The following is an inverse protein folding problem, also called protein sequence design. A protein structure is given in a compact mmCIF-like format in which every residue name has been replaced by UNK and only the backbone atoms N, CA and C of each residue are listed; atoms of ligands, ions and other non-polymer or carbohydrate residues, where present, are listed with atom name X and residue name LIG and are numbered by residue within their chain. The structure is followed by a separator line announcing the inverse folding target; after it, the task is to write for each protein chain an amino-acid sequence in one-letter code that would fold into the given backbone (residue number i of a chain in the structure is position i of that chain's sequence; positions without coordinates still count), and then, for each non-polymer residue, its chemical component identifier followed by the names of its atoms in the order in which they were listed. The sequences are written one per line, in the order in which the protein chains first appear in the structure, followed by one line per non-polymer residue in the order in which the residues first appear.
data_IF_767718268013
#
_entry.id   IF_767718268013
#
_cell.length_a   1.000
_cell.length_b   1.000
_cell.length_c   1.000
_cell.angle_alpha   90.00
_cell.angle_beta   90.00
_cell.angle_gamma   90.00
#
_symmetry.space_group_name_H-M   'P 1'
#
loop_
_entity.id
_entity.type
_entity.pdbx_description
1 polymer ?
#
# COMPACT_ATOMS: atom_id res chain seq x y z
N UNK A 1 49.13 42.61 14.43
CA UNK A 1 48.11 42.76 13.78
C UNK A 1 47.31 42.19 12.46
N UNK A 2 48.27 42.20 11.22
CA UNK A 2 47.59 41.44 10.10
C UNK A 2 47.37 39.67 9.86
N UNK A 3 48.01 39.26 11.05
CA UNK A 3 47.40 37.76 11.20
C UNK A 3 46.12 37.62 11.70
N UNK A 4 45.89 38.52 12.66
CA UNK A 4 44.24 38.02 12.96
C UNK A 4 43.39 38.66 11.77
N UNK A 5 43.73 39.23 10.98
CA UNK A 5 42.82 39.80 9.69
C UNK A 5 42.69 38.60 8.89
N UNK A 6 44.09 38.03 8.31
CA UNK A 6 43.91 36.72 7.57
C UNK A 6 43.16 35.61 8.11
N UNK A 7 43.65 35.70 9.68
CA UNK A 7 42.21 34.09 10.30
C UNK A 7 40.59 34.50 10.13
N UNK A 8 39.97 35.95 10.18
CA UNK A 8 39.40 36.05 10.17
C UNK A 8 38.48 35.98 8.61
N UNK A 9 39.49 36.66 7.34
CA UNK A 9 38.87 36.17 6.24
C UNK A 9 38.63 34.91 5.72
N UNK A 10 39.37 33.91 6.24
CA UNK A 10 39.64 32.61 6.13
C UNK A 10 38.68 31.84 6.53
N UNK A 11 37.99 31.95 7.91
CA UNK A 11 36.84 32.00 8.99
C UNK A 11 35.45 32.03 8.22
N UNK A 12 35.51 33.51 7.48
CA UNK A 12 34.38 34.02 6.83
C UNK A 12 34.15 33.48 5.21
N UNK A 13 35.02 33.13 4.78
CA UNK A 13 35.09 32.27 3.18
C UNK A 13 34.58 30.65 3.51
N UNK A 14 34.74 30.13 4.88
CA UNK A 14 34.28 29.29 5.50
C UNK A 14 32.63 28.82 5.86
N UNK A 15 32.35 29.81 5.95
CA UNK A 15 31.12 30.18 6.36
C UNK A 15 30.25 30.50 5.15
N UNK A 16 31.28 30.55 3.88
CA UNK A 16 30.31 31.14 2.73
C UNK A 16 29.80 29.68 1.45
N UNK A 17 30.88 28.65 2.10
CA UNK A 17 30.41 27.81 1.24
C UNK A 17 29.86 26.79 1.64
N UNK A 18 29.11 26.66 2.40
CA UNK A 18 27.84 25.49 3.57
C UNK A 18 26.83 26.02 2.69
N UNK A 19 26.46 26.85 1.83
CA UNK A 19 25.34 27.74 1.55
C UNK A 19 24.77 26.93 0.45
N UNK A 20 25.79 26.25 -0.82
CA UNK A 20 25.74 25.90 -1.93
C UNK A 20 25.25 24.52 -2.07
N UNK A 21 25.63 23.78 -1.19
CA UNK A 21 24.81 22.55 -1.00
C UNK A 21 23.08 22.33 -0.80
N UNK A 22 22.76 23.64 0.30
CA UNK A 22 21.01 23.65 0.19
C UNK A 22 21.15 24.16 -1.84
N UNK A 23 21.39 24.93 -2.15
CA UNK A 23 20.81 25.71 -3.35
C UNK A 23 20.81 25.01 -4.21
N UNK A 24 21.40 23.01 -4.32
CA UNK A 24 21.22 22.69 -5.50
C UNK A 24 20.76 21.62 -4.95
N UNK A 25 20.11 21.28 -4.08
CA UNK A 25 18.38 20.69 -4.04
C UNK A 25 17.35 21.24 -5.68
N UNK A 26 18.01 20.69 -6.71
CA UNK A 26 16.93 20.59 -7.91
C UNK A 26 15.63 19.93 -6.97
N UNK A 27 14.78 21.30 -6.69
CA UNK A 27 13.33 21.29 -6.37
C UNK A 27 12.81 20.58 -7.74
N UNK A 28 12.58 18.94 -8.24
CA UNK A 28 11.86 18.78 -9.15
C UNK A 28 10.47 19.16 -8.60
N UNK A 29 10.12 20.24 -8.61
CA UNK A 29 8.60 20.72 -8.73
C UNK A 29 7.93 19.53 -8.89
N UNK A 30 7.40 18.67 -8.15
CA UNK A 30 6.75 17.65 -8.52
C UNK A 30 5.34 18.49 -8.49
N UNK A 31 4.84 18.85 -9.97
CA UNK A 31 3.59 19.25 -9.87
C UNK A 31 2.63 18.21 -10.49
N UNK A 32 1.45 17.89 -9.20
CA UNK A 32 0.81 16.45 -9.55
C UNK A 32 0.24 16.67 -10.40
N UNK A 33 0.67 15.57 -11.74
CA UNK A 33 -0.47 15.44 -12.86
C UNK A 33 -1.39 15.16 -13.15
N UNK A 34 -2.29 15.98 -12.63
CA UNK A 34 -3.87 16.19 -12.28
C UNK A 34 -4.69 17.50 -13.11
N UNK A 35 -4.00 17.76 -14.18
CA UNK A 35 -4.84 18.84 -15.13
C UNK A 35 -5.75 17.74 -15.72
N UNK A 36 -6.80 17.60 -15.80
CA UNK A 36 -7.48 16.98 -16.63
C UNK A 36 -7.29 17.52 -18.17
N UNK A 37 -6.63 17.35 -19.19
CA UNK A 37 -6.31 17.92 -20.69
C UNK A 37 -7.69 18.11 -21.51
N UNK A 38 -7.58 19.83 -21.85
CA UNK A 38 -8.76 19.78 -22.90
C UNK A 38 -9.10 18.65 -24.09
N UNK A 39 -10.38 18.36 -23.58
CA UNK A 39 -10.65 16.94 -24.41
C UNK A 39 -11.43 18.15 -25.82
N UNK A 40 -11.23 17.62 -26.70
CA UNK A 40 -11.66 18.02 -28.30
C UNK A 40 -12.87 18.24 -28.82
N UNK A 41 -14.10 17.93 -28.01
CA UNK A 41 -15.37 17.05 -28.24
C UNK A 41 -15.14 15.34 -27.82
N UNK A 42 -14.31 15.08 -27.93
CA UNK A 42 -14.54 13.38 -27.27
C UNK A 42 -13.40 13.66 -26.19
N UNK A 43 -13.81 12.57 -25.37
CA UNK A 43 -12.77 12.46 -24.03
C UNK A 43 -11.13 11.38 -24.75
N UNK A 44 -11.51 10.97 -25.59
CA UNK A 44 -10.20 10.40 -26.27
C UNK A 44 -9.27 11.08 -27.23
N UNK A 45 -9.59 12.25 -27.59
CA UNK A 45 -9.29 13.41 -28.58
C UNK A 45 -8.71 14.14 -27.57
N UNK A 46 -7.24 14.59 -27.30
CA UNK A 46 -6.59 15.89 -26.36
C UNK A 46 -5.80 16.40 -26.81
N UNK A 47 -5.87 17.97 -26.69
CA UNK A 47 -5.34 18.58 -26.68
C UNK A 47 -3.85 19.26 -26.46
N UNK A 48 -2.59 19.25 -26.65
CA UNK A 48 -1.58 19.20 -25.87
C UNK A 48 -0.49 20.43 -26.79
N UNK A 49 0.01 21.17 -25.68
CA UNK A 49 1.26 22.16 -26.12
C UNK A 49 2.33 22.37 -25.72
N UNK A 50 2.41 21.64 -24.98
CA UNK A 50 4.33 21.05 -24.63
C UNK A 50 4.27 19.75 -24.17
N UNK A 51 5.29 19.19 -23.39
CA UNK A 51 5.82 17.67 -23.17
C UNK A 51 5.44 17.57 -21.63
N UNK A 52 4.71 17.73 -20.98
CA UNK A 52 4.14 17.99 -19.95
C UNK A 52 2.65 17.85 -19.80
N UNK A 53 2.16 18.70 -20.83
CA UNK A 53 0.62 18.40 -21.32
C UNK A 53 0.41 16.94 -22.09
N UNK A 54 1.56 17.02 -22.83
CA UNK A 54 1.77 15.09 -23.33
C UNK A 54 1.76 14.27 -22.13
N UNK A 55 2.59 13.81 -21.10
CA UNK A 55 2.67 13.36 -20.44
C UNK A 55 1.06 13.03 -19.39
N UNK A 56 0.61 14.32 -19.54
CA UNK A 56 -0.75 14.20 -18.48
C UNK A 56 -1.71 13.28 -19.49
N UNK A 57 -2.11 13.75 -20.89
CA UNK A 57 -3.04 13.27 -21.50
C UNK A 57 -2.76 11.70 -21.90
N UNK A 58 -1.54 11.50 -21.54
CA UNK A 58 -1.39 9.35 -21.43
C UNK A 58 -1.76 9.49 -20.11
N UNK A 59 -1.46 10.00 -19.23
CA UNK A 59 -1.97 9.62 -17.84
C UNK A 59 -3.39 9.53 -17.55
N UNK A 60 -3.94 10.48 -18.22
CA UNK A 60 -5.27 10.58 -18.82
C UNK A 60 -6.10 9.72 -19.14
N UNK A 61 -5.78 9.29 -20.25
CA UNK A 61 -6.09 7.90 -20.80
C UNK A 61 -5.85 6.52 -19.96
N UNK A 62 -5.05 6.48 -19.60
CA UNK A 62 -5.12 5.53 -18.31
C UNK A 62 -5.79 5.55 -17.58
N UNK A 63 -5.83 6.72 -16.80
CA UNK A 63 -6.84 7.21 -15.41
C UNK A 63 -8.30 6.05 -16.00
N UNK A 64 -8.30 7.08 -17.31
CA UNK A 64 -10.07 6.11 -18.24
C UNK A 64 -10.49 5.01 -18.31
N UNK A 65 -8.86 4.06 -18.34
CA UNK A 65 -9.26 2.70 -18.65
C UNK A 65 -9.84 2.88 -20.53
N UNK A 66 -8.62 4.03 -21.75
CA UNK A 66 -8.87 3.75 -22.28
C UNK A 66 -7.84 2.43 -23.33
N UNK A 67 -8.42 1.98 -24.05
CA UNK A 67 -7.03 1.34 -25.13
C UNK A 67 -6.97 1.83 -26.18
N UNK A 68 -7.60 3.12 -26.40
CA UNK A 68 -7.22 3.75 -27.92
C UNK A 68 -7.61 5.42 -27.29
N UNK A 69 -6.35 6.41 -27.80
CA UNK A 69 -6.48 7.54 -28.16
C UNK A 69 -6.05 8.52 -28.84
N UNK A 70 -6.54 9.62 -28.49
CA UNK A 70 -5.63 10.93 -29.80
C UNK A 70 -5.05 12.03 -29.25
N UNK A 71 -4.20 12.14 -29.26
CA UNK A 71 -3.13 13.30 -28.78
C UNK A 71 -2.74 14.15 -29.82
N UNK A 72 -3.61 15.62 -30.13
CA UNK A 72 -3.32 16.46 -30.89
C UNK A 72 -2.51 17.61 -30.21
N UNK A 73 -1.23 17.95 -31.20
CA UNK A 73 -0.19 18.09 -30.52
C UNK A 73 0.10 20.10 -31.42
N UNK A 74 -0.40 20.78 -30.81
CA UNK A 74 -0.76 22.10 -31.56
C UNK A 74 0.69 22.98 -30.91
N UNK A 75 1.66 24.07 -31.88
CA UNK A 75 2.39 24.95 -31.35
C UNK A 75 3.72 24.20 -30.97
N UNK A 76 4.11 22.56 -30.69
CA UNK A 76 4.97 21.82 -30.46
C UNK A 76 6.14 22.43 -30.80
N UNK A 77 6.66 22.85 -30.45
CA UNK A 77 8.42 23.29 -30.40
C UNK A 77 9.56 22.14 -30.44
N UNK A 78 8.91 20.93 -30.01
CA UNK A 78 10.08 19.94 -29.83
C UNK A 78 9.94 18.92 -31.04
N UNK A 79 10.70 17.75 -30.98
CA UNK A 79 10.97 16.48 -31.63
C UNK A 79 9.74 15.58 -31.22
N UNK A 80 8.69 15.64 -31.92
CA UNK A 80 7.29 15.19 -32.21
C UNK A 80 7.62 13.62 -31.62
N UNK A 81 8.06 13.06 -32.48
CA UNK A 81 8.91 11.48 -32.24
C UNK A 81 9.81 10.94 -30.99
N UNK A 82 10.60 12.10 -30.76
CA UNK A 82 11.15 12.06 -29.44
C UNK A 82 10.85 12.15 -28.59
N UNK A 83 9.49 13.03 -28.49
CA UNK A 83 8.83 13.64 -27.10
C UNK A 83 7.74 12.34 -27.08
N UNK A 84 7.34 11.64 -27.71
CA UNK A 84 6.59 10.76 -27.65
C UNK A 84 7.03 9.60 -26.78
N UNK A 85 7.92 9.31 -27.60
CA UNK A 85 8.94 8.05 -27.30
C UNK A 85 9.08 8.29 -25.56
N UNK A 86 9.56 9.13 -25.49
CA UNK A 86 10.00 9.82 -24.09
C UNK A 86 9.01 9.65 -22.87
N UNK A 87 7.61 10.32 -23.22
CA UNK A 87 6.30 9.99 -22.38
C UNK A 87 6.04 8.85 -22.21
N UNK A 88 5.76 8.20 -23.48
CA UNK A 88 5.26 6.83 -23.15
C UNK A 88 6.52 6.22 -22.46
N UNK A 89 7.69 6.03 -22.46
CA UNK A 89 8.34 5.64 -21.27
C UNK A 89 8.38 5.93 -19.89
N UNK A 90 8.34 7.42 -19.69
CA UNK A 90 8.32 7.82 -18.63
C UNK A 90 7.00 7.63 -17.79
N UNK A 91 5.33 7.36 -18.72
CA UNK A 91 4.39 7.07 -17.85
C UNK A 91 4.56 5.44 -17.47
N UNK A 92 4.81 5.04 -18.23
CA UNK A 92 5.31 3.32 -18.22
C UNK A 92 6.01 3.36 -16.56
N UNK A 93 7.13 3.63 -16.73
CA UNK A 93 7.89 4.07 -15.85
C UNK A 93 7.92 4.50 -14.56
N UNK A 94 7.99 5.86 -14.47
CA UNK A 94 7.83 6.49 -13.20
C UNK A 94 6.36 6.89 -13.18
N UNK A 95 5.36 6.76 -13.83
CA UNK A 95 3.79 7.54 -13.14
C UNK A 95 3.42 6.30 -12.86
N UNK A 96 2.67 6.12 -11.39
CA UNK A 96 2.90 4.97 -10.25
C UNK A 96 1.39 4.85 -10.93
N UNK A 97 0.10 5.38 -11.82
CA UNK A 97 -0.47 4.13 -12.32
C UNK A 97 -0.23 3.75 -13.56
N UNK A 98 0.82 4.06 -14.30
CA UNK A 98 1.43 4.05 -15.59
C UNK A 98 2.19 2.41 -14.98
N UNK A 99 2.87 2.40 -14.27
CA UNK A 99 3.56 1.58 -14.04
C UNK A 99 3.19 0.30 -13.29
N UNK A 100 2.07 0.52 -12.56
CA UNK A 100 0.81 -0.48 -12.01
C UNK A 100 0.19 -1.10 -13.39
N UNK A 101 0.02 -0.07 -13.79
CA UNK A 101 -1.45 -0.86 -14.98
C UNK A 101 -1.05 -1.03 -16.32
N UNK A 102 -0.09 -0.44 -16.83
CA UNK A 102 0.32 -0.57 -18.24
C UNK A 102 1.42 -1.78 -18.65
N UNK A 103 1.24 -2.12 -19.70
CA UNK A 103 2.50 -3.16 -19.91
C UNK A 103 3.11 -1.96 -21.16
N UNK A 104 2.63 -1.91 -22.17
CA UNK A 104 3.24 -0.83 -22.77
C UNK A 104 2.00 -0.07 -23.95
N UNK A 105 3.10 1.01 -24.45
CA UNK A 105 1.91 2.10 -25.19
C UNK A 105 2.29 2.39 -26.43
N UNK A 106 2.14 2.06 -27.78
CA UNK A 106 2.15 2.28 -28.75
C UNK A 106 1.43 3.72 -29.35
N UNK A 107 2.40 4.36 -30.43
CA UNK A 107 1.81 5.42 -31.24
C UNK A 107 2.07 5.50 -32.55
N UNK A 108 1.29 5.85 -33.35
CA UNK A 108 1.58 6.41 -34.68
C UNK A 108 1.51 7.97 -34.96
N UNK A 109 2.18 8.63 -35.53
CA UNK A 109 2.29 9.89 -35.81
C UNK A 109 2.25 10.16 -37.02
N UNK A 110 1.16 11.15 -37.32
CA UNK A 110 0.53 11.76 -38.44
C UNK A 110 0.87 13.49 -38.47
N UNK A 111 1.42 14.04 -39.35
CA UNK A 111 1.61 16.09 -39.94
C UNK A 111 0.21 16.14 -40.19
N UNK A 112 -0.17 17.05 -39.65
CA UNK A 112 -1.46 17.90 -39.82
C UNK A 112 -0.73 19.23 -40.34
N UNK A 113 -1.41 19.78 -41.50
CA UNK A 113 -1.33 21.12 -41.44
C UNK A 113 -0.65 22.29 -40.72
N UNK A 114 -1.94 22.16 -39.47
CA UNK A 114 -1.32 22.88 -38.42
C UNK A 114 -1.07 22.00 -36.97
N UNK A 115 -0.91 21.09 -36.78
CA UNK A 115 -0.33 20.15 -35.38
C UNK A 115 -0.23 19.07 -36.15
N UNK A 116 0.69 18.30 -34.99
CA UNK A 116 0.59 16.86 -35.31
C UNK A 116 -0.48 16.22 -34.45
N UNK A 117 -0.93 14.60 -35.46
CA UNK A 117 -1.99 13.71 -34.69
C UNK A 117 -0.88 12.09 -34.36
N UNK A 118 -1.45 12.49 -33.00
CA UNK A 118 -0.66 11.34 -32.66
C UNK A 118 -1.68 9.91 -32.07
N UNK A 119 -1.64 8.49 -32.64
CA UNK A 119 -3.27 7.72 -32.71
C UNK A 119 -2.41 7.02 -31.61
N UNK A 120 -2.19 6.95 -30.55
CA UNK A 120 -2.22 5.92 -29.00
C UNK A 120 -2.84 4.54 -29.00
N UNK A 121 -2.18 3.83 -28.79
CA UNK A 121 -2.86 2.35 -28.25
C UNK A 121 -2.08 1.90 -27.01
N UNK A 122 -2.75 1.54 -26.02
CA UNK A 122 -2.58 1.82 -24.42
C UNK A 122 -2.82 -0.05 -24.07
N UNK A 123 -1.73 -0.92 -23.86
CA UNK A 123 -1.53 -2.33 -23.83
C UNK A 123 -1.61 -2.72 -22.13
N UNK A 124 -2.88 -3.06 -21.50
CA UNK A 124 -2.47 -3.10 -20.20
C UNK A 124 -2.26 -4.68 -19.50
N UNK A 125 -1.63 -4.34 -18.12
CA UNK A 125 -1.74 -5.84 -17.29
C UNK A 125 -2.43 -5.39 -16.57
N UNK A 126 -3.26 -4.72 -15.94
CA UNK A 126 -4.25 -4.50 -15.37
C UNK A 126 -5.57 -4.44 -16.10
N UNK A 127 -6.52 -5.53 -14.91
CA UNK A 127 -7.81 -4.94 -15.68
C UNK A 127 -8.51 -3.61 -15.07
N UNK A 128 -9.62 -3.05 -15.93
CA UNK A 128 -10.13 -1.89 -15.08
C UNK A 128 -10.76 -1.95 -14.02
N UNK A 129 -11.14 -2.82 -13.15
CA UNK A 129 -11.93 -3.70 -12.43
C UNK A 129 -11.15 -3.37 -11.27
N UNK A 130 -9.23 -3.89 -11.43
CA UNK A 130 -8.46 -3.57 -10.59
C UNK A 130 -7.53 -2.28 -10.65
N UNK A 131 -7.65 -1.52 -11.52
CA UNK A 131 -7.57 -0.10 -11.66
C UNK A 131 -8.42 0.66 -10.69
N UNK A 132 -9.69 0.10 -11.53
CA UNK A 132 -10.94 1.11 -10.08
C UNK A 132 -11.27 0.63 -8.72
N UNK A 133 -10.22 -0.36 -7.90
CA UNK A 133 -10.29 -0.78 -6.83
C UNK A 133 -9.09 0.09 -6.29
N UNK A 134 -8.50 0.83 -6.41
CA UNK A 134 -7.09 1.15 -6.26
C UNK A 134 -7.66 1.90 -5.05
N UNK A 135 -7.39 1.77 -4.02
CA UNK A 135 -8.02 3.00 -2.43
C UNK A 135 -6.55 3.91 -2.42
N UNK A 136 -6.81 4.66 -2.06
CA UNK A 136 -5.97 6.12 -1.34
C UNK A 136 -5.84 6.20 -0.16
N UNK A 137 -4.45 5.93 0.54
CA UNK A 137 -3.89 5.69 2.13
C UNK A 137 -3.09 6.68 2.04
N UNK A 138 -3.51 7.42 3.50
CA UNK A 138 -2.56 8.17 3.87
C UNK A 138 -1.88 7.54 5.17
N UNK A 139 -0.18 7.46 5.42
CA UNK A 139 0.08 7.25 6.49
C UNK A 139 -0.23 6.08 7.15
N UNK A 140 0.54 5.05 8.20
CA UNK A 140 0.28 3.78 8.56
C UNK A 140 -0.76 3.15 9.13
N UNK A 141 -1.80 4.24 9.28
CA UNK A 141 -2.74 4.05 10.38
C UNK A 141 -3.80 3.87 9.45
N UNK A 142 -4.05 4.29 7.96
CA UNK A 142 -4.92 4.11 6.84
C UNK A 142 -4.41 2.68 6.12
N UNK A 143 -3.21 2.18 6.13
CA UNK A 143 -2.63 1.75 5.20
C UNK A 143 -3.30 0.30 6.28
N UNK A 144 -2.57 0.53 7.64
CA UNK A 144 -3.27 -0.90 8.89
C UNK A 144 -4.55 -1.02 8.67
N UNK A 145 -5.68 -0.03 8.03
CA UNK A 145 -7.10 -0.01 8.30
C UNK A 145 -7.14 -0.90 6.89
N UNK A 146 -6.88 -0.80 5.89
CA UNK A 146 -7.02 -1.20 4.52
C UNK A 146 -6.93 -2.93 4.47
N UNK A 147 -5.38 -3.17 5.10
CA UNK A 147 -4.75 -4.47 5.28
C UNK A 147 -5.95 -5.60 6.34
N UNK A 148 -6.52 -4.78 7.18
CA UNK A 148 -7.23 -5.20 7.95
C UNK A 148 -8.67 -5.35 7.33
N UNK A 149 -9.16 -4.39 6.75
CA UNK A 149 -10.32 -5.23 5.76
C UNK A 149 -10.64 -6.23 4.86
N UNK A 150 -9.08 -6.14 4.16
CA UNK A 150 -8.83 -7.34 2.84
C UNK A 150 -8.31 -8.52 4.21
N UNK A 151 -7.78 -8.55 5.29
CA UNK A 151 -7.98 -9.58 6.03
C UNK A 151 -9.07 -10.34 6.44
N UNK A 152 -10.20 -8.85 7.08
CA UNK A 152 -11.46 -9.15 7.29
C UNK A 152 -12.35 -10.23 6.27
N UNK A 153 -12.11 -9.33 4.80
CA UNK A 153 -13.32 -10.09 4.23
C UNK A 153 -12.38 -11.62 3.65
N UNK A 154 -10.97 -11.82 3.97
CA UNK A 154 -10.19 -12.94 3.30
C UNK A 154 -9.89 -12.73 1.92
N UNK A 155 -9.63 -11.34 1.67
CA UNK A 155 -9.80 -10.93 0.06
C UNK A 155 -7.98 -11.92 0.01
N UNK A 156 -7.84 -11.49 -1.30
CA UNK A 156 -6.27 -11.92 -2.07
C UNK A 156 -5.36 -10.70 -2.54
N UNK A 157 -6.06 -9.70 -2.81
CA UNK A 157 -5.87 -8.51 -3.25
C UNK A 157 -5.87 -7.69 -2.98
N UNK A 158 -5.28 -6.18 -2.40
CA UNK A 158 -5.25 -5.12 -2.49
C UNK A 158 -4.47 -4.17 -2.84
N UNK A 159 -4.65 -2.71 -3.73
CA UNK A 159 -3.84 -1.82 -4.55
C UNK A 159 -4.14 -0.61 -3.67
N UNK A 160 -3.15 0.07 -2.87
CA UNK A 160 -3.24 1.10 -2.21
C UNK A 160 -2.22 2.55 -2.79
N UNK A 161 -3.03 3.83 -3.23
CA UNK A 161 -2.37 4.60 -3.70
C UNK A 161 -2.16 5.56 -2.06
N UNK A 162 -0.31 5.71 -2.57
CA UNK A 162 -0.21 6.26 -1.06
C UNK A 162 0.81 7.84 -1.81
N UNK A 163 0.18 8.82 -1.32
CA UNK A 163 0.72 10.18 -1.62
C UNK A 163 2.21 10.47 -1.91
N UNK A 164 2.47 9.86 -0.15
CA UNK A 164 4.23 10.09 0.25
C UNK A 164 4.18 8.83 1.07
N UNK A 165 5.11 7.93 0.01
CA UNK A 165 5.62 6.89 0.69
C UNK A 165 7.28 6.96 0.80
N UNK A 166 7.71 6.53 2.13
CA UNK A 166 9.18 6.75 2.82
C UNK A 166 9.67 5.47 2.35
N UNK A 167 8.60 3.92 2.96
CA UNK A 167 8.62 2.81 2.95
C UNK A 167 9.47 2.01 1.92
N UNK A 168 9.12 0.90 2.31
CA UNK A 168 9.62 -0.02 1.50
C UNK A 168 8.78 -1.72 1.85
N UNK A 169 8.98 -2.79 1.01
CA UNK A 169 8.17 -3.50 1.37
C UNK A 169 7.96 -4.37 2.65
N UNK A 170 9.26 -4.04 3.32
CA UNK A 170 9.16 -5.06 4.75
C UNK A 170 8.72 -3.85 5.82
N UNK A 171 8.38 -2.31 5.21
CA UNK A 171 7.40 -1.74 6.43
C UNK A 171 6.24 -2.26 6.07
N UNK A 172 6.06 -2.26 5.05
CA UNK A 172 4.18 -2.66 4.63
C UNK A 172 4.00 -4.47 5.56
N UNK A 173 4.66 -5.22 5.12
CA UNK A 173 4.81 -6.44 5.61
C UNK A 173 4.55 -6.55 7.11
N UNK A 174 5.67 -5.45 7.72
CA UNK A 174 5.08 -5.04 9.17
C UNK A 174 3.93 -4.81 9.49
N UNK A 175 3.40 -3.79 8.62
CA UNK A 175 1.80 -2.89 8.90
C UNK A 175 0.85 -4.25 8.94
N UNK A 176 1.34 -5.32 7.71
CA UNK A 176 0.17 -6.03 7.31
C UNK A 176 0.02 -7.12 8.74
N UNK A 177 1.63 -7.81 9.08
CA UNK A 177 1.53 -8.17 10.43
C UNK A 177 0.75 -7.61 11.69
N UNK A 178 0.93 -6.54 12.46
CA UNK A 178 0.53 -5.61 13.23
C UNK A 178 -1.53 -5.50 12.57
N UNK A 179 -1.86 -5.73 11.34
CA UNK A 179 -3.20 -5.68 11.11
C UNK A 179 -3.63 -7.12 11.63
N UNK A 180 -2.96 -8.09 11.02
CA UNK A 180 -3.54 -9.85 11.50
C UNK A 180 -3.77 -9.65 12.79
N UNK A 181 -2.74 -9.51 14.13
CA UNK A 181 -2.82 -9.83 15.30
C UNK A 181 -3.24 -8.88 15.77
N UNK A 182 -4.07 -7.62 15.33
CA UNK A 182 -4.85 -6.62 15.69
C UNK A 182 -6.46 -7.14 15.85
N UNK A 183 -6.32 -8.64 15.03
CA UNK A 183 -8.10 -8.95 13.88
C UNK A 183 -7.79 -10.19 14.44
N UNK A 184 -7.82 -10.73 15.91
CA UNK A 184 -8.23 -12.44 16.46
C UNK A 184 -9.36 -13.24 15.80
N UNK A 185 -10.30 -12.17 15.51
CA UNK A 185 -11.53 -12.88 15.36
C UNK A 185 -11.40 -13.69 13.46
N UNK A 186 -10.13 -12.76 13.00
CA UNK A 186 -10.11 -13.31 11.18
C UNK A 186 -8.72 -13.98 11.29
N UNK A 187 -7.78 -13.32 12.28
CA UNK A 187 -6.54 -14.45 12.38
C UNK A 187 -6.52 -16.01 12.54
N UNK A 188 -7.12 -16.67 11.12
CA UNK A 188 -7.60 -17.88 11.05
C UNK A 188 -6.38 -18.68 10.23
N UNK A 189 -5.46 -18.07 9.43
CA UNK A 189 -4.57 -18.79 8.87
C UNK A 189 -3.37 -17.79 8.03
N UNK A 190 -2.59 -17.40 8.57
CA UNK A 190 -1.31 -16.33 8.33
C UNK A 190 -1.13 -16.07 6.99
N UNK A 191 -0.95 -15.58 5.89
CA UNK A 191 -1.24 -15.76 4.29
C UNK A 191 0.20 -15.31 4.20
N UNK A 192 0.61 -16.16 3.25
CA UNK A 192 1.99 -15.56 2.86
C UNK A 192 1.87 -13.94 2.10
N UNK A 193 2.30 -13.20 2.65
CA UNK A 193 2.15 -11.53 2.01
C UNK A 193 3.28 -11.06 0.62
N UNK A 194 2.83 -10.77 -0.48
CA UNK A 194 3.82 -10.37 -1.61
C UNK A 194 3.61 -9.20 -1.30
N UNK A 195 4.35 -8.01 -1.68
CA UNK A 195 4.42 -6.66 -1.59
C UNK A 195 4.96 -6.27 -3.05
N UNK A 196 4.26 -5.57 -3.75
CA UNK A 196 4.81 -4.81 -4.99
C UNK A 196 4.55 -3.30 -4.50
N UNK A 197 5.85 -2.26 -5.09
CA UNK A 197 6.00 -0.73 -5.06
C UNK A 197 6.39 -0.56 -6.34
N UNK A 198 4.80 0.20 -7.15
CA UNK A 198 5.06 1.18 -8.33
C UNK A 198 5.26 2.48 -8.25
N UNK A 199 5.84 3.24 -9.02
CA UNK A 199 7.03 2.60 -9.71
C UNK A 199 8.26 1.90 -9.12
N UNK A 200 8.96 0.95 -9.82
CA UNK A 200 10.05 0.55 -8.37
C UNK A 200 11.32 1.75 -8.65
N UNK A 201 11.69 1.97 -7.77
CA UNK A 201 12.98 2.95 -7.38
C UNK A 201 13.15 3.14 -5.85
N UNK A 202 14.17 3.68 -5.53
CA UNK A 202 14.48 4.20 -4.31
C UNK A 202 14.21 5.76 -3.71
N UNK A 203 13.56 6.37 -4.77
CA UNK A 203 13.17 7.78 -4.68
C UNK A 203 11.77 7.78 -3.70
N UNK A 204 12.54 7.95 -2.14
CA UNK A 204 11.56 8.88 -1.03
C UNK A 204 10.50 9.46 -1.28
N UNK A 205 9.38 9.26 -1.07
CA UNK A 205 8.33 10.83 -0.80
C UNK A 205 7.78 11.27 -2.25
N UNK A 206 7.49 10.31 -2.79
CA UNK A 206 6.67 9.77 -4.05
C UNK A 206 5.76 9.41 -3.77
N UNK A 207 4.48 9.90 -4.69
CA UNK A 207 3.39 8.91 -5.22
C UNK A 207 3.77 7.49 -5.17
N UNK A 208 3.11 6.32 -4.87
CA UNK A 208 3.42 4.99 -4.97
C UNK A 208 1.91 4.14 -5.13
N UNK A 209 1.97 3.33 -5.93
CA UNK A 209 1.11 2.44 -5.88
C UNK A 209 1.26 1.24 -5.19
N UNK A 210 1.17 0.09 -3.98
CA UNK A 210 1.38 -0.63 -3.37
C UNK A 210 1.00 -1.44 -3.55
N UNK A 211 0.85 -2.60 -4.29
CA UNK A 211 0.02 -4.01 -4.65
C UNK A 211 0.78 -4.94 -3.13
N UNK A 212 -0.36 -5.22 -2.73
CA UNK A 212 -0.71 -6.72 -1.63
C UNK A 212 -1.07 -7.70 -1.93
N UNK A 213 -0.12 -9.12 -2.28
CA UNK A 213 -0.97 -10.16 -2.85
C UNK A 213 -0.81 -11.38 -1.49
N UNK A 214 -2.04 -11.41 -0.90
CA UNK A 214 -2.39 -12.89 -0.16
C UNK A 214 -2.50 -13.94 -0.63
N UNK A 215 -1.68 -15.08 0.15
CA UNK A 215 -1.92 -16.45 -0.40
C UNK A 215 -2.10 -17.00 1.08
N UNK A 216 -3.81 -17.89 1.04
CA UNK A 216 -3.41 -18.50 2.16
C UNK A 216 -3.69 -20.32 1.86
N UNK A 217 -3.39 -20.78 2.95
CA UNK A 217 -3.40 -21.93 2.71
C UNK A 217 -4.31 -23.10 2.95
N UNK A 218 -5.58 -22.36 3.70
CA UNK A 218 -6.84 -22.80 4.28
C UNK A 218 -7.94 -22.50 2.65
N UNK A 219 -8.89 -22.91 1.93
CA UNK A 219 -9.71 -22.27 1.26
C UNK A 219 -10.73 -21.26 1.92
N UNK A 220 -11.31 -20.25 1.07
CA UNK A 220 -12.03 -19.68 2.26
C UNK A 220 -13.23 -19.65 2.25
N UNK A 221 -14.09 -20.76 2.03
CA UNK A 221 -15.01 -21.71 2.39
C UNK A 221 -14.85 -22.40 3.75
N UNK A 222 -13.35 -22.65 4.19
CA UNK A 222 -13.27 -22.87 5.18
C UNK A 222 -12.82 -22.12 6.12
N UNK A 223 -12.18 -20.93 6.10
CA UNK A 223 -12.21 -20.01 6.22
C UNK A 223 -13.20 -19.34 7.23
N UNK A 224 -14.36 -19.05 6.43
CA UNK A 224 -15.24 -18.29 6.79
C UNK A 224 -16.31 -19.37 7.42
N UNK A 225 -16.19 -20.86 7.58
CA UNK A 225 -16.55 -21.82 8.19
C UNK A 225 -15.85 -21.46 9.97
N UNK A 226 -14.39 -21.52 10.01
CA UNK A 226 -13.93 -21.60 11.15
C UNK A 226 -14.48 -20.21 11.92
N UNK A 227 -14.34 -18.68 10.83
CA UNK A 227 -15.18 -17.53 11.48
C UNK A 227 -16.18 -18.06 12.59
N UNK A 228 -16.75 -18.60 11.53
CA UNK A 228 -18.47 -18.26 12.42
C UNK A 228 -18.46 -19.63 13.61
N UNK A 229 -17.87 -20.38 13.93
CA UNK A 229 -17.40 -21.33 14.69
C UNK A 229 -16.86 -20.81 16.18
N UNK A 230 -15.77 -20.36 15.55
CA UNK A 230 -15.15 -19.13 16.43
C UNK A 230 -16.10 -18.02 17.17
N UNK A 231 -16.73 -17.48 16.28
CA UNK A 231 -17.19 -16.15 16.85
C UNK A 231 -18.53 -17.01 17.50
N UNK A 232 -19.05 -18.35 17.46
CA UNK A 232 -20.05 -18.84 18.03
C UNK A 232 -19.51 -19.09 19.59
N UNK A 233 -18.15 -19.87 19.52
CA UNK A 233 -17.64 -20.37 21.10
C UNK A 233 -17.00 -19.20 21.68
N UNK A 234 -16.81 -18.12 21.29
CA UNK A 234 -16.47 -16.73 21.42
C UNK A 234 -17.20 -16.03 22.59
N UNK A 235 -18.75 -16.07 22.19
CA UNK A 235 -19.87 -15.32 22.55
C UNK A 235 -20.17 -16.56 23.88
N UNK A 236 -20.15 -17.83 23.71
CA UNK A 236 -20.36 -18.49 24.96
C UNK A 236 -19.95 -18.45 26.08
N UNK A 237 -18.33 -18.49 25.61
CA UNK A 237 -17.30 -18.09 26.74
C UNK A 237 -17.75 -16.97 27.71
N UNK A 238 -17.98 -15.31 26.86
CA UNK A 238 -17.49 -14.18 26.86
C UNK A 238 -19.37 -14.46 28.16
N UNK A 239 -20.18 -14.52 27.65
CA UNK A 239 -21.62 -14.29 28.24
C UNK A 239 -20.99 -15.64 29.84
N UNK A 240 -20.77 -16.51 29.78
CA UNK A 240 -20.08 -17.19 31.01
C UNK A 240 -19.03 -16.43 32.15
N UNK A 241 -18.36 -15.55 31.63
CA UNK A 241 -17.57 -14.56 32.09
C UNK A 241 -17.96 -13.24 32.47
N UNK A 242 -19.24 -13.13 32.16
CA UNK A 242 -19.72 -11.07 31.70
C UNK A 242 -19.90 -10.73 32.96
N UNK A 243 -19.42 -9.65 33.00
CA UNK A 243 -19.67 -8.77 34.93
C UNK A 243 -17.90 -9.09 35.14
N UNK A 244 -16.95 -9.32 34.89
CA UNK A 244 -15.32 -9.05 35.81
C UNK A 244 -15.14 -7.35 34.98
N UNK A 245 -14.28 -6.81 35.86
CA UNK A 245 -13.60 -5.61 35.80
C UNK A 245 -12.12 -5.79 36.44
N UNK A 246 -11.26 -5.11 35.39
CA UNK A 246 -10.08 -4.75 35.90
C UNK A 246 -9.24 -5.93 35.35
N UNK A 247 -8.23 -6.61 36.59
CA UNK A 247 -7.61 -7.64 36.95
C UNK A 247 -8.18 -8.56 37.25
N UNK A 248 -9.39 -8.83 37.77
CA UNK A 248 -10.11 -9.81 38.15
C UNK A 248 -10.42 -10.63 36.22
N UNK A 249 -11.15 -9.82 35.57
CA UNK A 249 -11.39 -9.58 33.91
C UNK A 249 -9.76 -10.48 33.53
N UNK A 250 -9.07 -9.85 33.64
CA UNK A 250 -7.52 -10.41 32.84
C UNK A 250 -7.50 -11.77 32.72
N UNK A 251 -7.35 -12.14 34.37
CA UNK A 251 -7.32 -13.66 35.58
C UNK A 251 -8.21 -14.20 34.69
N UNK A 252 -9.79 -14.09 34.48
CA UNK A 252 -10.74 -14.61 34.51
C UNK A 252 -10.42 -14.96 32.45
N UNK A 253 -10.57 -14.43 31.72
CA UNK A 253 -9.76 -14.34 30.12
C UNK A 253 -9.03 -15.53 30.40
N UNK A 254 -7.65 -15.53 31.09
CA UNK A 254 -6.94 -16.29 30.92
C UNK A 254 -6.98 -17.99 31.04
N UNK A 255 -7.67 -17.71 32.18
CA UNK A 255 -8.62 -19.02 33.03
C UNK A 255 -9.66 -19.44 31.77
N UNK A 256 -10.60 -18.76 31.43
CA UNK A 256 -11.31 -19.58 30.55
C UNK A 256 -10.67 -19.86 28.83
N UNK A 257 -9.16 -19.10 28.66
CA UNK A 257 -8.82 -19.84 27.60
C UNK A 257 -7.93 -21.17 27.96
N UNK A 258 -7.31 -21.39 28.93
CA UNK A 258 -6.93 -22.41 29.50
C UNK A 258 -8.08 -23.54 29.96
N UNK A 259 -8.87 -23.32 30.04
CA UNK A 259 -10.26 -24.31 30.34
C UNK A 259 -10.58 -24.48 29.20
N UNK A 260 -10.65 -23.83 28.07
CA UNK A 260 -11.33 -24.04 26.42
C UNK A 260 -9.90 -24.79 25.69
N UNK A 261 -9.03 -25.04 26.04
CA UNK A 261 -7.85 -25.97 25.22
C UNK A 261 -6.78 -25.66 26.12
N UNK A 262 -5.59 -26.33 25.38
CA UNK A 262 -4.37 -26.20 26.36
C UNK A 262 -2.78 -26.20 25.21
N UNK A 263 -1.81 -26.02 25.39
CA UNK A 263 -0.66 -25.89 24.90
C UNK A 263 -0.01 -26.66 24.26
N UNK A 264 -0.07 -26.73 22.59
CA UNK A 264 0.75 -27.98 22.09
C UNK A 264 1.26 -26.94 21.01
N UNK A 265 2.90 -27.08 21.51
CA UNK A 265 3.99 -26.99 20.77
C UNK A 265 3.57 -26.92 19.21
N UNK A 266 2.75 -27.98 18.47
CA UNK A 266 2.70 -28.62 17.18
C UNK A 266 1.19 -28.57 16.94
N UNK A 267 0.40 -27.49 17.82
CA UNK A 267 -1.07 -26.55 17.80
C UNK A 267 -1.12 -26.20 16.87
N UNK A 268 -2.05 -25.72 16.25
CA UNK A 268 -2.55 -24.51 15.04
C UNK A 268 -1.92 -22.55 16.14
N UNK A 269 -2.05 -22.03 15.17
CA UNK A 269 -1.66 -20.54 15.78
C UNK A 269 -2.65 -19.82 15.36
N UNK A 270 -3.82 -20.50 15.49
CA UNK A 270 -5.01 -19.02 15.98
C UNK A 270 -6.25 -19.39 17.03
N UNK A 271 -6.61 -18.16 17.08
CA UNK A 271 -7.56 -18.01 18.34
C UNK A 271 -8.62 -19.34 18.03
N UNK A 272 -8.86 -20.06 16.75
CA UNK A 272 -10.02 -21.14 16.47
C UNK A 272 -9.02 -22.49 17.06
N UNK A 273 -8.14 -22.31 16.90
CA UNK A 273 -7.14 -23.68 17.47
C UNK A 273 -7.74 -23.92 18.89
N UNK A 274 -7.10 -22.64 19.79
CA UNK A 274 -7.42 -22.67 20.83
C UNK A 274 -8.89 -22.87 21.61
N UNK A 275 -9.88 -22.09 21.33
CA UNK A 275 -11.41 -22.52 21.80
C UNK A 275 -11.84 -23.29 20.96
N UNK A 276 -11.81 -23.58 19.70
CA UNK A 276 -12.52 -24.77 19.41
C UNK A 276 -12.21 -25.91 18.85
N UNK A 277 -10.93 -26.01 18.60
CA UNK A 277 -10.05 -27.22 18.04
C UNK A 277 -9.59 -27.86 19.76
N UNK A 278 -9.78 -26.86 20.06
CA UNK A 278 -8.98 -27.87 21.96
C UNK A 278 -7.35 -27.32 21.86
N UNK A 279 -6.56 -27.15 21.17
CA UNK A 279 -4.72 -26.72 21.15
C UNK A 279 -4.73 -26.49 20.49
N UNK A 280 -3.78 -25.79 20.71
CA UNK A 280 -3.18 -24.41 20.23
C UNK A 280 -1.52 -23.89 20.53
N UNK A 281 -0.70 -23.64 19.76
CA UNK A 281 0.59 -22.98 19.83
C UNK A 281 0.55 -21.67 21.22
N UNK A 282 1.40 -20.96 21.24
CA UNK A 282 1.91 -19.86 22.14
C UNK A 282 0.86 -18.66 21.17
N UNK A 283 0.89 -18.35 20.09
CA UNK A 283 -0.03 -17.66 19.38
C UNK A 283 -1.28 -17.69 19.23
N UNK A 284 -1.62 -18.68 19.01
CA UNK A 284 -3.16 -19.52 19.11
C UNK A 284 -3.99 -19.18 20.61
N UNK A 285 -2.81 -19.33 21.86
CA UNK A 285 -3.43 -18.68 22.74
C UNK A 285 -3.70 -17.56 22.83
N UNK A 286 -2.61 -16.73 22.68
CA UNK A 286 -2.19 -15.04 23.14
C UNK A 286 -3.50 -14.79 21.95
N UNK A 287 -3.51 -14.90 20.75
CA UNK A 287 -4.87 -14.53 19.80
C UNK A 287 -6.78 -14.75 20.54
N UNK A 288 -6.56 -15.79 21.24
CA UNK A 288 -8.00 -16.47 21.88
C UNK A 288 -7.92 -15.26 22.86
N UNK A 289 -7.02 -15.01 24.14
CA UNK A 289 -7.25 -14.30 24.81
C UNK A 289 -7.18 -13.02 24.42
N UNK A 290 -6.41 -12.34 23.27
CA UNK A 290 -6.84 -10.69 22.71
C UNK A 290 -8.60 -10.65 22.10
N UNK A 291 -8.90 -12.18 21.83
CA UNK A 291 -10.63 -12.17 21.13
C UNK A 291 -11.21 -12.18 22.16
N UNK A 292 -11.23 -12.64 23.44
CA UNK A 292 -12.07 -12.52 24.23
C UNK A 292 -11.37 -11.11 25.15
N UNK A 293 -10.83 -10.81 25.47
CA UNK A 293 -10.46 -9.47 25.68
C UNK A 293 -11.22 -8.51 25.20
N UNK A 294 -10.92 -8.47 23.70
CA UNK A 294 -11.95 -7.45 22.83
C UNK A 294 -13.59 -7.64 23.43
N UNK A 295 -13.87 -8.84 23.33
CA UNK A 295 -15.16 -8.68 23.43
C UNK A 295 -15.88 -8.66 24.60
N UNK A 296 -14.91 -8.57 25.92
CA UNK A 296 -15.38 -7.47 27.26
C UNK A 296 -14.80 -6.20 27.27
N UNK A 297 -14.56 -5.39 25.95
CA UNK A 297 -14.37 -3.96 26.11
C UNK A 297 -12.76 -4.00 26.54
N UNK A 298 -11.74 -4.84 26.86
CA UNK A 298 -11.07 -4.79 27.42
C UNK A 298 -9.40 -4.36 25.88
N UNK A 299 -8.54 -3.43 26.12
CA UNK A 299 -7.74 -3.04 25.07
C UNK A 299 -6.18 -3.92 25.55
N UNK A 300 -5.98 -4.65 24.92
CA UNK A 300 -4.69 -5.44 24.48
C UNK A 300 -4.12 -5.17 23.22
N UNK A 301 -3.17 -6.08 22.69
CA UNK A 301 -2.51 -6.34 21.58
C UNK A 301 -2.03 -8.07 22.13
N UNK A 302 -1.18 -8.79 20.53
CA UNK A 302 -0.15 -9.35 20.82
C UNK A 302 0.81 -8.76 19.97
N UNK A 303 2.00 -9.17 20.70
CA UNK A 303 3.13 -9.10 20.64
C UNK A 303 4.13 -10.33 20.45
N UNK A 304 4.56 -10.60 18.81
CA UNK A 304 5.62 -11.72 18.11
C UNK A 304 6.61 -11.66 19.54
N UNK A 305 6.94 -12.53 20.18
CA UNK A 305 8.18 -12.52 20.78
C UNK A 305 9.47 -13.54 21.38
N UNK A 306 10.57 -13.32 21.72
CA UNK A 306 10.93 -15.30 22.51
C UNK A 306 10.91 -15.03 23.66
N UNK A 307 10.70 -15.94 24.54
CA UNK A 307 10.77 -16.12 26.12
C UNK A 307 11.68 -17.24 26.10
N UNK A 308 13.08 -16.83 26.46
CA UNK A 308 14.69 -17.39 26.62
C UNK A 308 14.66 -17.97 25.69
N UNK A 309 14.68 -17.45 24.42
CA UNK A 309 15.07 -18.14 22.71
C UNK A 309 13.75 -19.61 22.16
N UNK A 310 12.70 -19.34 22.82
CA UNK A 310 11.32 -19.83 22.62
C UNK A 310 10.66 -19.21 22.12
N UNK A 311 9.65 -19.22 20.97
CA UNK A 311 8.44 -18.35 20.61
C UNK A 311 7.59 -18.57 21.50
#
# INVERSE_FOLDING_TARGET
MKWRLCAAVAALSLLLSGCSSLLARSYTSVTPHSATPPAEGDSSILRVENYQELVNALIYLISLGEEEGTVRMYNYDQDVEQSLSNACLEVVQEDPLGAYSVDFIRYDVTPIVSYYEAAVEITYRRTREQVSAIVAATGATAIRSQLKDLLSSFGTEAALRISYFEGDETYIQTLFREAYYASPDTALDLPEAQVYIYPQGEESGRQRIVEVLLTYHLEQKELQRRRTALARRANEIVVSIWGTEGDEAIQTVSAAVLDAGHYDPEGGGSAYDALVAGAADSEGLALAALLLAQRLELTGMVVPGTLDGSP
#
